data_IF_810546973131
#
_entry.id   IF_810546973131
#
_cell.length_a   1.000
_cell.length_b   1.000
_cell.length_c   1.000
_cell.angle_alpha   90.00
_cell.angle_beta   90.00
_cell.angle_gamma   90.00
#
_symmetry.space_group_name_H-M   'P 1'
#
loop_
_entity.id
_entity.type
_entity.pdbx_description
1 polymer ?
#
# COMPACT_ATOMS: atom_id res chain seq x y z
N UNK A 1 105.35 -119.15 20.88
CA UNK A 1 104.50 -119.38 20.33
C UNK A 1 102.85 -118.84 20.63
N UNK A 2 102.81 -118.06 19.41
CA UNK A 2 101.06 -117.52 19.72
C UNK A 2 101.11 -116.00 19.49
N UNK A 3 101.65 -114.70 18.42
CA UNK A 3 101.83 -113.58 18.67
C UNK A 3 100.93 -113.09 17.07
N UNK A 4 100.07 -113.80 17.03
CA UNK A 4 99.04 -113.35 15.97
C UNK A 4 97.12 -113.88 16.28
N UNK A 5 97.10 -113.58 17.29
CA UNK A 5 95.57 -113.28 17.73
C UNK A 5 95.29 -111.98 18.04
N UNK A 6 96.72 -111.50 19.04
CA UNK A 6 96.50 -109.94 19.16
C UNK A 6 96.42 -109.00 17.82
N UNK A 7 97.38 -109.30 16.95
CA UNK A 7 96.97 -108.55 15.93
C UNK A 7 95.98 -108.59 14.72
N UNK A 8 94.96 -109.87 15.02
CA UNK A 8 93.67 -109.61 14.68
C UNK A 8 92.75 -109.18 14.89
N UNK A 9 92.81 -108.70 16.22
CA UNK A 9 91.42 -108.44 17.26
C UNK A 9 92.04 -106.85 16.91
N UNK A 10 93.15 -106.36 17.13
CA UNK A 10 93.24 -104.96 16.25
C UNK A 10 93.10 -104.63 15.04
N UNK A 11 93.35 -105.68 14.19
CA UNK A 11 92.72 -104.93 12.67
C UNK A 11 91.62 -105.21 12.54
N UNK A 12 90.35 -106.03 13.34
CA UNK A 12 89.22 -106.27 13.39
C UNK A 12 88.33 -104.75 13.97
N UNK A 13 89.04 -104.43 15.03
CA UNK A 13 89.49 -103.34 15.84
C UNK A 13 88.86 -102.00 14.55
N UNK A 14 90.25 -101.97 14.19
CA UNK A 14 90.22 -100.68 12.83
C UNK A 14 89.40 -100.59 11.74
N UNK A 15 88.73 -101.98 11.26
CA UNK A 15 88.13 -102.04 10.64
C UNK A 15 86.23 -101.87 11.06
N UNK A 16 85.89 -102.76 12.36
CA UNK A 16 85.00 -101.97 13.08
C UNK A 16 84.99 -100.29 12.77
N UNK A 17 85.92 -98.94 13.41
CA UNK A 17 86.34 -97.86 13.52
C UNK A 17 85.98 -97.26 11.72
N UNK A 18 86.73 -98.02 11.07
CA UNK A 18 86.46 -97.72 9.69
C UNK A 18 84.89 -97.79 9.06
N UNK A 19 84.24 -98.79 9.46
CA UNK A 19 82.95 -99.23 9.32
C UNK A 19 81.56 -98.24 10.16
N UNK A 20 82.13 -97.80 11.04
CA UNK A 20 81.60 -96.91 11.63
C UNK A 20 81.68 -95.06 11.60
N UNK A 21 82.94 -95.20 11.15
CA UNK A 21 83.12 -93.64 9.98
C UNK A 21 82.51 -93.53 8.64
N UNK A 22 81.81 -94.72 8.07
CA UNK A 22 81.48 -95.02 6.64
C UNK A 22 79.89 -95.08 7.23
N UNK A 23 79.78 -95.24 8.26
CA UNK A 23 78.13 -95.16 8.18
C UNK A 23 77.56 -93.96 9.07
N UNK A 24 78.70 -92.70 9.90
CA UNK A 24 78.74 -91.86 10.08
C UNK A 24 78.35 -90.97 9.19
N UNK A 25 79.03 -90.67 8.20
CA UNK A 25 79.83 -89.79 7.02
C UNK A 25 77.74 -90.08 6.09
N UNK A 26 77.38 -91.62 5.67
CA UNK A 26 76.62 -92.15 5.17
C UNK A 26 75.26 -91.69 5.73
N UNK A 27 75.15 -91.83 7.13
CA UNK A 27 74.23 -91.15 7.92
C UNK A 27 73.92 -89.31 8.07
N UNK A 28 75.28 -88.86 8.18
CA UNK A 28 75.35 -87.24 7.57
C UNK A 28 74.51 -87.16 6.15
N UNK A 29 74.88 -87.87 5.46
CA UNK A 29 74.40 -87.42 3.83
C UNK A 29 72.92 -87.80 3.83
N UNK A 30 72.81 -88.85 3.67
CA UNK A 30 70.96 -89.43 3.75
C UNK A 30 70.16 -89.31 4.35
N UNK A 31 70.75 -89.05 5.98
CA UNK A 31 69.35 -88.49 7.04
C UNK A 31 69.49 -87.37 7.76
N UNK A 32 70.65 -87.14 8.12
CA UNK A 32 70.99 -85.33 8.98
C UNK A 32 70.64 -84.05 7.50
N UNK A 33 71.65 -84.29 6.49
CA UNK A 33 71.09 -83.21 5.57
C UNK A 33 69.99 -82.95 4.97
N UNK A 34 69.19 -84.07 4.76
CA UNK A 34 67.61 -84.11 4.26
C UNK A 34 66.93 -83.47 5.38
N UNK A 35 67.18 -83.89 6.59
CA UNK A 35 66.52 -83.69 7.70
C UNK A 35 66.56 -81.79 7.87
N UNK A 36 67.60 -81.44 7.66
CA UNK A 36 68.03 -80.18 8.06
C UNK A 36 67.31 -79.27 6.91
N UNK A 37 67.30 -79.70 5.49
CA UNK A 37 66.43 -79.29 4.74
C UNK A 37 65.05 -79.23 4.51
N UNK A 38 64.87 -80.04 5.29
CA UNK A 38 63.09 -80.34 5.43
C UNK A 38 62.59 -79.27 6.51
N UNK A 39 63.80 -79.13 7.35
CA UNK A 39 63.32 -77.87 8.64
C UNK A 39 63.41 -76.70 8.23
N UNK A 40 64.57 -76.49 7.45
CA UNK A 40 64.57 -74.97 6.92
C UNK A 40 63.36 -74.53 5.92
N UNK A 41 63.18 -76.06 5.03
CA UNK A 41 62.02 -75.71 4.00
C UNK A 41 60.82 -75.67 4.50
N UNK A 42 60.31 -75.97 5.62
CA UNK A 42 59.26 -76.21 6.65
C UNK A 42 59.26 -75.01 7.21
N UNK A 43 59.95 -74.10 7.65
CA UNK A 43 60.07 -72.70 8.28
C UNK A 43 59.72 -71.87 7.34
N UNK A 44 60.39 -71.74 5.60
CA UNK A 44 59.83 -70.89 4.72
C UNK A 44 59.13 -70.97 4.29
N UNK A 45 57.62 -72.51 4.19
CA UNK A 45 56.59 -73.06 3.72
C UNK A 45 55.69 -72.12 5.06
N UNK A 46 55.74 -72.12 6.25
CA UNK A 46 55.03 -71.56 7.29
C UNK A 46 55.33 -70.33 7.45
N UNK A 47 56.24 -69.20 6.85
CA UNK A 47 56.63 -67.97 6.78
C UNK A 47 55.26 -67.59 5.77
N UNK A 48 55.77 -68.27 4.57
CA UNK A 48 54.80 -68.46 3.15
C UNK A 48 53.37 -68.23 3.39
N UNK A 49 53.16 -68.96 3.79
CA UNK A 49 51.56 -69.65 4.50
C UNK A 49 51.30 -67.94 5.81
N UNK A 50 52.09 -68.11 6.63
CA UNK A 50 51.63 -66.80 7.64
C UNK A 50 51.46 -65.50 6.54
N UNK A 51 52.23 -65.14 5.56
CA UNK A 51 52.05 -64.12 4.78
C UNK A 51 51.01 -64.21 3.64
N UNK A 52 50.36 -65.40 3.18
CA UNK A 52 49.50 -65.41 2.40
C UNK A 52 48.52 -65.63 3.40
N UNK A 53 47.80 -65.60 4.72
CA UNK A 53 47.20 -65.38 5.65
C UNK A 53 46.76 -63.85 5.75
N UNK A 54 47.78 -63.59 6.13
CA UNK A 54 47.64 -61.82 6.21
C UNK A 54 47.09 -61.30 4.89
N UNK A 55 47.73 -61.42 3.95
CA UNK A 55 47.76 -61.19 2.77
C UNK A 55 45.83 -61.52 2.11
N UNK A 56 45.35 -62.77 2.71
CA UNK A 56 44.02 -62.95 2.48
C UNK A 56 43.22 -61.97 2.89
N UNK A 57 43.90 -62.41 4.50
CA UNK A 57 42.38 -61.34 5.52
C UNK A 57 42.64 -60.10 5.08
N UNK A 58 43.75 -59.27 4.88
CA UNK A 58 43.79 -58.19 3.99
C UNK A 58 42.76 -57.50 3.02
N UNK A 59 43.09 -58.54 2.15
CA UNK A 59 42.02 -58.51 0.81
C UNK A 59 40.73 -58.29 1.06
N UNK A 60 40.67 -59.56 1.94
CA UNK A 60 38.76 -60.07 2.40
C UNK A 60 38.44 -58.72 3.33
N UNK A 61 39.24 -57.78 4.03
CA UNK A 61 38.97 -56.57 4.46
C UNK A 61 38.61 -55.61 3.77
N UNK A 62 39.88 -54.93 2.85
CA UNK A 62 39.53 -54.71 1.46
C UNK A 62 38.44 -54.54 0.48
N UNK A 63 38.08 -55.96 0.32
CA UNK A 63 36.74 -56.38 -0.17
C UNK A 63 35.32 -55.76 0.40
N UNK A 64 35.47 -55.81 1.74
CA UNK A 64 34.10 -55.67 2.38
C UNK A 64 34.43 -54.03 2.48
N UNK A 65 35.25 -53.47 2.94
CA UNK A 65 35.78 -51.97 2.75
C UNK A 65 34.78 -51.10 1.60
N UNK A 66 35.36 -51.93 0.29
CA UNK A 66 35.04 -51.62 -0.96
C UNK A 66 33.26 -51.82 -1.16
N UNK A 67 32.33 -52.89 -0.94
CA UNK A 67 31.26 -53.28 -0.73
C UNK A 67 30.38 -51.99 0.11
N UNK A 68 30.86 -51.76 1.42
CA UNK A 68 30.06 -50.86 1.90
C UNK A 68 30.56 -49.14 1.45
N UNK A 69 31.24 -49.27 0.74
CA UNK A 69 31.88 -47.55 -0.05
C UNK A 69 30.26 -48.08 -1.10
N UNK A 70 30.19 -48.68 -1.83
CA UNK A 70 29.16 -49.18 -2.95
C UNK A 70 28.44 -49.06 -2.44
N UNK A 71 27.58 -49.37 -1.06
CA UNK A 71 26.59 -49.22 -0.51
C UNK A 71 26.10 -47.91 -0.73
N UNK A 72 27.13 -46.97 0.05
CA UNK A 72 27.14 -45.61 0.69
C UNK A 72 26.96 -45.05 -0.72
N UNK A 73 28.06 -45.41 -1.74
CA UNK A 73 28.02 -44.38 -3.12
C UNK A 73 26.15 -44.19 -3.67
N UNK A 74 25.95 -45.82 -3.43
CA UNK A 74 23.74 -45.86 -4.24
C UNK A 74 22.98 -45.30 -3.64
N UNK A 75 23.22 -45.23 -2.20
CA UNK A 75 22.44 -44.45 -0.76
C UNK A 75 22.48 -42.88 -1.54
N UNK A 76 24.00 -42.10 -1.33
CA UNK A 76 24.13 -40.63 -1.81
C UNK A 76 23.47 -40.66 -2.59
N UNK A 77 23.92 -41.61 -3.75
CA UNK A 77 23.46 -41.17 -5.52
C UNK A 77 21.75 -40.92 -5.32
N UNK A 78 20.94 -41.49 -4.32
CA UNK A 78 19.24 -41.57 -4.40
C UNK A 78 19.05 -40.30 -3.81
N UNK A 79 19.94 -39.64 -2.72
CA UNK A 79 19.62 -38.78 -2.09
C UNK A 79 19.91 -37.56 -2.73
N UNK A 80 21.17 -37.32 -3.46
CA UNK A 80 20.88 -36.21 -4.34
C UNK A 80 19.65 -36.22 -5.44
N UNK A 81 19.57 -37.00 -6.06
CA UNK A 81 18.25 -37.09 -6.87
C UNK A 81 17.21 -36.86 -6.21
N UNK A 82 16.61 -37.02 -4.70
CA UNK A 82 15.62 -36.72 -4.22
C UNK A 82 15.79 -35.39 -4.05
N UNK A 83 17.09 -34.86 -3.39
CA UNK A 83 17.12 -33.22 -3.29
C UNK A 83 17.04 -32.65 -4.57
N UNK A 84 17.46 -32.79 -5.78
CA UNK A 84 17.18 -32.30 -7.24
C UNK A 84 15.57 -32.42 -7.38
N UNK A 85 14.61 -33.15 -7.40
CA UNK A 85 13.85 -33.38 -7.34
C UNK A 85 13.05 -32.14 -6.41
N UNK A 86 13.57 -32.44 -5.26
CA UNK A 86 12.92 -31.13 -4.30
C UNK A 86 13.54 -29.75 -4.31
N UNK A 87 14.54 -29.58 -4.92
CA UNK A 87 15.04 -28.14 -5.77
C UNK A 87 13.85 -27.68 -6.67
N UNK A 88 13.88 -28.96 -7.84
CA UNK A 88 12.93 -28.50 -8.97
C UNK A 88 11.13 -28.04 -8.67
N UNK A 89 11.08 -28.55 -7.75
CA UNK A 89 9.93 -28.49 -7.52
C UNK A 89 9.70 -26.92 -6.62
N UNK A 90 10.54 -26.75 -5.42
CA UNK A 90 10.60 -25.66 -5.13
C UNK A 90 10.80 -24.32 -5.82
N UNK A 91 11.62 -24.49 -6.87
CA UNK A 91 12.03 -23.31 -8.23
C UNK A 91 10.41 -23.12 -8.55
N UNK A 92 9.33 -24.41 -9.17
CA UNK A 92 8.69 -23.87 -9.94
C UNK A 92 7.68 -23.14 -8.51
N UNK A 93 7.41 -23.62 -7.38
CA UNK A 93 6.47 -23.21 -6.50
C UNK A 93 7.21 -21.78 -6.49
N UNK A 94 8.26 -21.35 -6.16
CA UNK A 94 8.95 -19.82 -6.28
C UNK A 94 8.39 -19.11 -7.76
N UNK A 95 8.48 -19.64 -8.70
CA UNK A 95 8.00 -18.88 -9.69
C UNK A 95 6.47 -18.51 -9.71
N UNK A 96 5.53 -19.66 -9.48
CA UNK A 96 4.43 -19.58 -9.86
C UNK A 96 4.23 -18.31 -8.38
N UNK A 97 4.28 -18.29 -7.21
CA UNK A 97 4.14 -17.00 -6.31
C UNK A 97 4.89 -15.69 -6.90
N UNK A 98 6.03 -15.57 -7.47
CA UNK A 98 6.33 -14.36 -7.87
C UNK A 98 5.36 -13.95 -8.95
N UNK A 99 4.91 -14.74 -10.06
CA UNK A 99 4.02 -14.54 -10.83
C UNK A 99 2.42 -14.22 -9.84
N UNK A 100 2.41 -14.65 -9.33
CA UNK A 100 1.17 -14.05 -8.74
C UNK A 100 1.26 -12.99 -7.31
N UNK A 101 2.35 -12.66 -7.44
CA UNK A 101 2.71 -11.51 -6.59
C UNK A 101 2.57 -10.69 -7.45
N UNK A 102 2.79 -10.65 -8.76
CA UNK A 102 3.22 -9.41 -9.47
C UNK A 102 2.06 -9.22 -10.24
N UNK A 103 0.83 -10.21 -10.23
CA UNK A 103 -0.49 -9.63 -10.84
C UNK A 103 -1.12 -9.16 -9.57
N UNK A 104 -1.03 -9.65 -8.68
CA UNK A 104 -1.50 -9.05 -7.34
C UNK A 104 -1.02 -7.31 -7.24
N UNK A 105 0.14 -6.97 -6.95
CA UNK A 105 0.63 -5.67 -7.16
C UNK A 105 -0.08 -4.75 -8.03
N UNK A 106 -0.34 -5.48 -9.20
CA UNK A 106 -0.72 -4.68 -10.49
C UNK A 106 -2.36 -4.94 -10.23
N UNK A 107 -3.19 -5.00 -9.82
CA UNK A 107 -4.24 -5.63 -9.27
C UNK A 107 -4.60 -4.30 -8.36
N UNK A 108 -4.09 -4.15 -7.23
CA UNK A 108 -3.84 -3.12 -5.97
C UNK A 108 -3.16 -1.86 -6.85
N UNK A 109 -2.44 -1.78 -7.21
CA UNK A 109 -2.69 -0.52 -8.27
C UNK A 109 -3.19 -0.15 -8.81
N UNK A 110 -4.17 -0.62 -9.34
CA UNK A 110 -5.47 -0.82 -10.44
C UNK A 110 -6.37 0.10 -9.27
N UNK A 111 -6.46 -0.52 -8.72
CA UNK A 111 -7.55 -0.48 -7.02
C UNK A 111 -7.54 1.09 -6.54
N UNK A 112 -5.95 1.22 -6.58
CA UNK A 112 -5.93 2.33 -5.65
C UNK A 112 -6.03 3.47 -6.94
N UNK A 113 -6.21 3.58 -7.99
CA UNK A 113 -6.36 4.48 -9.00
C UNK A 113 -8.13 4.52 -9.34
N UNK A 114 -8.69 3.50 -9.12
CA UNK A 114 -10.04 3.58 -9.06
C UNK A 114 -10.05 4.29 -7.56
N UNK A 115 -10.08 3.72 -6.92
CA UNK A 115 -10.73 4.37 -5.56
C UNK A 115 -10.28 6.04 -5.72
N UNK A 116 -8.61 6.29 -6.01
CA UNK A 116 -8.49 7.91 -5.84
C UNK A 116 -9.74 8.91 -6.84
N UNK A 117 -9.98 8.22 -7.93
CA UNK A 117 -10.71 9.00 -8.97
C UNK A 117 -12.30 8.50 -8.28
N UNK A 118 -13.18 7.64 -7.59
CA UNK A 118 -14.03 7.83 -6.79
C UNK A 118 -14.07 8.84 -5.50
N UNK A 119 -12.65 8.60 -5.17
CA UNK A 119 -12.96 9.89 -3.82
C UNK A 119 -13.08 11.63 -4.32
N UNK A 120 -12.20 11.52 -5.31
CA UNK A 120 -11.75 13.26 -6.11
C UNK A 120 -13.41 13.25 -6.47
N UNK A 121 -14.29 11.84 -7.30
CA UNK A 121 -15.30 12.29 -7.88
C UNK A 121 -16.69 12.87 -6.86
N UNK A 122 -16.22 11.53 -5.41
CA UNK A 122 -17.02 12.23 -4.24
C UNK A 122 -17.25 13.64 -3.87
N UNK A 123 -15.97 13.95 -3.44
CA UNK A 123 -15.29 15.57 -3.15
C UNK A 123 -16.14 16.36 -4.07
N UNK A 124 -15.85 16.47 -5.57
CA UNK A 124 -16.37 17.26 -6.33
C UNK A 124 -17.87 17.77 -6.16
N UNK A 125 -18.88 16.65 -6.06
CA UNK A 125 -20.34 15.98 -5.95
C UNK A 125 -20.38 16.67 -4.72
N UNK A 126 -19.75 16.29 -3.54
CA UNK A 126 -19.85 17.24 -2.20
C UNK A 126 -19.41 18.80 -2.21
N UNK A 127 -18.43 19.28 -2.53
CA UNK A 127 -17.95 20.38 -2.99
C UNK A 127 -19.73 21.49 -4.14
N UNK A 128 -19.86 20.60 -4.89
CA UNK A 128 -21.37 20.82 -5.61
C UNK A 128 -22.57 21.32 -5.01
N UNK A 129 -22.68 20.37 -4.03
CA UNK A 129 -23.93 20.31 -2.94
C UNK A 129 -23.99 21.06 -1.83
N UNK A 130 -22.38 21.64 -1.76
CA UNK A 130 -22.11 23.02 -0.53
C UNK A 130 -22.85 23.90 -1.64
N UNK A 131 -21.93 24.43 -2.94
CA UNK A 131 -22.62 25.24 -3.82
C UNK A 131 -23.88 25.65 -3.69
N UNK A 132 -24.78 24.75 -3.75
CA UNK A 132 -26.33 24.39 -4.41
C UNK A 132 -26.89 25.20 -3.08
N UNK A 133 -26.12 24.83 -1.81
CA UNK A 133 -26.53 24.75 -0.41
C UNK A 133 -26.40 26.42 -0.08
N UNK A 134 -25.16 26.88 -0.29
CA UNK A 134 -24.72 27.95 0.21
C UNK A 134 -25.58 29.35 -0.88
N UNK A 135 -25.85 28.95 -2.34
CA UNK A 135 -26.43 29.45 -3.20
C UNK A 135 -28.02 29.52 -2.72
N UNK A 136 -28.81 28.63 -2.23
CA UNK A 136 -30.10 28.79 -1.41
C UNK A 136 -30.48 29.53 -0.41
N UNK A 137 -29.33 29.71 0.59
CA UNK A 137 -28.94 30.59 1.70
C UNK A 137 -28.19 31.95 1.06
N UNK A 138 -28.02 32.30 0.04
CA UNK A 138 -27.81 33.46 -0.21
C UNK A 138 -29.09 33.92 -0.45
N UNK A 139 -30.26 33.30 -1.68
CA UNK A 139 -31.76 33.48 -1.87
C UNK A 139 -32.66 33.90 -0.97
N UNK A 140 -32.41 33.03 0.03
CA UNK A 140 -33.10 33.13 1.75
C UNK A 140 -33.32 34.61 1.93
N UNK A 141 -31.79 35.30 2.07
CA UNK A 141 -31.36 36.73 2.52
C UNK A 141 -32.35 37.27 1.77
N UNK A 142 -32.21 37.52 0.38
CA UNK A 142 -33.42 38.35 -0.44
C UNK A 142 -34.49 38.20 -0.28
N UNK A 143 -34.91 37.03 -0.18
CA UNK A 143 -37.00 36.39 0.31
C UNK A 143 -37.09 37.24 1.80
N UNK A 144 -36.45 36.78 2.68
CA UNK A 144 -36.13 38.21 4.03
C UNK A 144 -36.56 39.25 4.15
N UNK A 145 -35.75 39.73 3.27
CA UNK A 145 -35.38 40.88 2.94
C UNK A 145 -36.42 41.43 2.05
N UNK A 146 -37.41 40.77 1.25
CA UNK A 146 -38.56 41.43 0.54
C UNK A 146 -39.33 41.20 1.45
N UNK A 147 -39.41 40.12 2.25
CA UNK A 147 -41.00 40.34 3.10
C UNK A 147 -40.63 41.16 4.28
N UNK A 148 -39.58 41.64 4.88
CA UNK A 148 -39.59 42.82 5.99
C UNK A 148 -40.06 44.17 5.12
N UNK A 149 -39.71 44.22 3.60
CA UNK A 149 -40.09 45.39 3.23
C UNK A 149 -41.61 45.42 3.03
N UNK A 150 -42.43 44.30 2.76
CA UNK A 150 -44.10 44.10 2.66
C UNK A 150 -44.08 44.48 3.71
N UNK A 151 -44.01 43.97 4.85
CA UNK A 151 -44.50 44.02 6.42
C UNK A 151 -44.34 45.56 6.62
N UNK A 152 -43.42 45.91 6.49
CA UNK A 152 -43.43 47.41 6.86
C UNK A 152 -43.95 48.78 5.81
N UNK A 153 -44.10 48.04 5.34
CA UNK A 153 -45.18 48.76 3.85
C UNK A 153 -46.34 48.47 4.06
N UNK A 154 -46.96 47.62 4.48
CA UNK A 154 -48.58 47.26 4.61
C UNK A 154 -49.29 47.33 6.13
N UNK A 155 -48.02 47.82 6.88
CA UNK A 155 -48.64 47.82 8.43
C UNK A 155 -49.15 48.86 9.05
N UNK A 156 -49.72 49.54 9.81
CA UNK A 156 -50.27 50.56 10.64
C UNK A 156 -48.99 51.77 10.59
N UNK A 157 -47.92 51.59 11.11
CA UNK A 157 -46.98 52.18 11.46
C UNK A 157 -46.18 52.84 10.01
N UNK A 158 -46.10 52.45 8.95
CA UNK A 158 -45.65 52.70 7.30
C UNK A 158 -44.09 52.89 7.39
N UNK A 159 -43.30 52.25 8.72
CA UNK A 159 -41.67 52.57 8.63
C UNK A 159 -40.91 52.57 8.13
N UNK A 160 -41.27 51.73 6.61
CA UNK A 160 -40.60 51.24 5.83
C UNK A 160 -39.94 52.09 4.91
N UNK A 161 -40.77 53.48 4.62
CA UNK A 161 -39.98 54.62 3.94
C UNK A 161 -38.94 55.37 4.66
N UNK A 162 -38.61 55.06 6.27
CA UNK A 162 -38.02 56.05 7.06
C UNK A 162 -36.45 56.02 6.94
N UNK A 163 -36.02 54.34 6.68
CA UNK A 163 -34.50 54.27 6.29
C UNK A 163 -34.54 54.05 4.58
N UNK A 164 -34.60 54.95 3.75
CA UNK A 164 -34.17 54.77 2.28
C UNK A 164 -32.94 53.58 1.72
N UNK A 165 -31.87 53.85 2.59
CA UNK A 165 -30.40 53.02 2.47
C UNK A 165 -30.76 51.86 2.90
N UNK A 166 -31.89 51.14 3.24
CA UNK A 166 -32.11 50.20 3.87
C UNK A 166 -32.65 49.08 2.60
N UNK A 167 -33.57 49.99 1.95
CA UNK A 167 -34.46 49.42 0.72
C UNK A 167 -33.82 48.30 -0.35
N UNK A 168 -32.15 48.42 -0.45
CA UNK A 168 -31.43 48.03 -1.54
C UNK A 168 -30.43 47.02 -0.34
N UNK A 169 -30.67 45.80 -0.94
CA UNK A 169 -29.87 45.24 -0.69
C UNK A 169 -28.81 44.24 -1.50
N UNK A 170 -27.35 45.28 -1.58
CA UNK A 170 -26.72 44.77 -2.31
C UNK A 170 -26.19 43.33 -2.67
N UNK A 171 -25.57 42.62 -3.39
CA UNK A 171 -24.67 41.49 -3.24
C UNK A 171 -23.62 41.24 -2.27
N UNK A 172 -23.10 42.42 -1.98
CA UNK A 172 -21.59 41.83 -0.61
C UNK A 172 -22.51 41.55 0.15
N UNK A 173 -23.32 42.60 0.80
CA UNK A 173 -24.56 42.50 1.66
C UNK A 173 -25.25 41.09 1.85
N UNK A 174 -25.46 40.62 0.81
CA UNK A 174 -26.70 39.74 0.70
C UNK A 174 -25.14 37.85 1.04
N UNK A 175 -24.62 38.32 0.64
CA UNK A 175 -23.51 36.83 0.86
C UNK A 175 -22.62 36.82 1.78
N UNK A 176 -22.59 38.26 2.28
CA UNK A 176 -21.92 38.51 3.79
C UNK A 176 -22.66 37.67 4.65
N UNK A 177 -24.41 37.76 4.78
CA UNK A 177 -25.11 38.12 5.86
C UNK A 177 -25.31 35.77 5.68
N UNK A 178 -25.34 35.66 4.06
CA UNK A 178 -25.59 34.13 4.81
C UNK A 178 -23.98 33.35 5.08
N UNK A 179 -23.23 34.08 4.81
CA UNK A 179 -21.97 33.28 5.28
C UNK A 179 -21.29 33.56 6.81
N UNK A 180 -22.56 34.46 7.72
CA UNK A 180 -23.13 33.95 9.24
C UNK A 180 -23.74 32.50 9.12
N UNK A 181 -24.18 32.02 8.50
CA UNK A 181 -25.34 30.95 8.65
C UNK A 181 -24.97 29.92 7.81
N UNK A 182 -23.14 30.11 7.43
CA UNK A 182 -22.56 29.21 6.44
C UNK A 182 -22.33 27.57 6.39
N UNK A 183 -22.72 27.44 7.95
CA UNK A 183 -22.43 26.40 8.20
C UNK A 183 -24.09 25.33 8.58
N UNK A 184 -24.91 26.21 8.22
CA UNK A 184 -26.75 25.74 7.91
C UNK A 184 -27.19 24.66 6.91
N UNK A 185 -27.26 23.78 7.07
CA UNK A 185 -28.10 22.67 5.71
C UNK A 185 -29.61 24.01 5.35
N UNK A 186 -30.04 24.16 4.32
CA UNK A 186 -30.48 24.91 3.49
C UNK A 186 -31.69 23.78 3.07
N UNK A 187 -30.29 22.70 2.21
CA UNK A 187 -30.95 21.40 1.58
C UNK A 187 -30.41 20.04 2.62
N UNK A 188 -31.24 19.63 2.48
CA UNK A 188 -31.19 17.98 3.34
C UNK A 188 -29.30 17.23 2.68
N UNK A 189 -29.48 17.10 1.57
CA UNK A 189 -28.56 16.49 1.28
C UNK A 189 -26.66 17.34 1.57
N UNK A 190 -26.60 18.61 1.81
CA UNK A 190 -25.86 19.16 2.35
C UNK A 190 -25.11 18.32 3.25
N UNK A 191 -25.89 18.12 4.42
CA UNK A 191 -25.88 17.61 6.12
C UNK A 191 -24.25 16.22 5.93
N UNK A 192 -24.53 15.55 4.66
CA UNK A 192 -23.10 15.01 4.50
C UNK A 192 -22.09 15.40 3.87
N UNK A 193 -22.09 17.06 3.59
CA UNK A 193 -20.73 17.61 3.24
C UNK A 193 -19.70 17.79 4.39
N UNK A 194 -18.57 16.82 4.07
CA UNK A 194 -17.79 17.29 5.17
C UNK A 194 -16.90 18.70 5.40
N UNK A 195 -16.94 19.05 6.58
CA UNK A 195 -16.11 19.87 7.73
C UNK A 195 -14.60 21.00 6.62
N UNK A 196 -14.19 20.24 6.50
CA UNK A 196 -12.70 20.68 5.73
C UNK A 196 -13.43 21.10 4.09
N UNK A 197 -14.35 20.36 3.29
CA UNK A 197 -14.86 21.26 2.47
C UNK A 197 -15.68 22.20 2.94
N UNK A 198 -16.19 22.37 3.43
CA UNK A 198 -16.99 23.62 4.15
C UNK A 198 -16.00 24.79 4.45
N UNK A 199 -15.11 24.46 4.97
CA UNK A 199 -14.07 25.38 5.87
C UNK A 199 -13.45 26.08 4.26
N UNK A 200 -13.03 25.22 3.27
CA UNK A 200 -12.28 25.25 2.15
C UNK A 200 -13.25 26.46 1.14
N UNK A 201 -14.56 26.34 1.08
CA UNK A 201 -15.37 27.04 0.17
C UNK A 201 -15.78 28.28 1.25
N UNK A 202 -15.99 28.35 1.73
CA UNK A 202 -16.30 29.10 2.64
C UNK A 202 -15.46 29.98 2.84
N UNK A 203 -14.17 29.79 2.62
CA UNK A 203 -12.85 30.61 2.82
C UNK A 203 -12.52 31.36 1.15
N UNK A 204 -13.11 30.24 0.23
CA UNK A 204 -13.08 31.15 -1.17
C UNK A 204 -13.88 32.23 -1.17
N UNK A 205 -14.99 31.74 -0.91
CA UNK A 205 -15.85 32.70 -0.91
C UNK A 205 -15.84 33.77 -0.03
N UNK A 206 -15.46 34.17 1.25
CA UNK A 206 -15.08 35.22 2.07
C UNK A 206 -13.77 36.24 1.45
N UNK A 207 -12.86 35.37 0.34
CA UNK A 207 -11.77 35.75 -0.30
C UNK A 207 -11.95 36.91 -1.38
N UNK A 208 -13.53 36.09 -2.35
CA UNK A 208 -13.99 36.30 -3.41
C UNK A 208 -13.96 37.66 -3.12
N UNK A 209 -15.28 37.76 -2.28
CA UNK A 209 -16.16 38.69 -1.92
C UNK A 209 -15.23 40.39 -1.31
N UNK A 210 -14.18 40.13 -0.53
CA UNK A 210 -13.55 41.35 -0.02
C UNK A 210 -12.49 41.43 -1.33
N UNK A 211 -12.00 40.75 -2.47
CA UNK A 211 -11.56 41.52 -2.92
C UNK A 211 -12.59 41.89 -4.63
N UNK A 212 -13.80 41.96 -4.50
CA UNK A 212 -14.93 42.14 -4.97
C UNK A 212 -15.46 43.32 -4.76
N UNK A 213 -15.34 44.00 -3.02
CA UNK A 213 -16.47 44.55 -2.10
C UNK A 213 -17.04 46.13 -3.66
N UNK A 214 -16.38 46.30 -3.85
CA UNK A 214 -16.57 47.59 -4.80
C UNK A 214 -17.55 47.71 -5.35
N UNK A 215 -17.43 46.79 -6.43
CA UNK A 215 -18.40 46.09 -7.83
C UNK A 215 -19.71 45.47 -6.93
N UNK A 216 -19.47 45.18 -6.04
CA UNK A 216 -20.49 44.15 -4.83
C UNK A 216 -21.35 45.22 -4.10
N UNK A 217 -21.10 45.91 -3.77
CA UNK A 217 -21.29 47.52 -3.37
C UNK A 217 -22.31 48.58 -3.88
N UNK A 218 -21.65 48.31 -5.27
CA UNK A 218 -22.22 49.70 -5.88
C UNK A 218 -23.53 49.97 -6.33
N UNK A 219 -24.29 50.82 -6.17
CA UNK A 219 -25.89 50.74 -6.13
C UNK A 219 -26.06 51.26 -7.91
N UNK A 220 -27.37 50.92 -8.36
CA UNK A 220 -27.45 51.24 -10.06
C UNK A 220 -28.01 53.02 -10.07
N UNK A 221 -27.57 53.32 -11.06
CA UNK A 221 -27.18 54.32 -11.93
C UNK A 221 -28.50 55.02 -11.43
N UNK A 222 -28.58 56.36 -10.70
CA UNK A 222 -30.06 57.12 -10.43
C UNK A 222 -30.75 56.46 -9.44
N UNK A 223 -30.32 55.55 -8.38
CA UNK A 223 -30.91 55.02 -7.74
C UNK A 223 -31.75 55.67 -6.64
N UNK A 224 -30.51 56.29 -6.00
CA UNK A 224 -30.85 57.18 -5.16
C UNK A 224 -31.52 58.64 -5.20
N UNK A 225 -31.48 59.20 -6.61
CA UNK A 225 -32.32 59.92 -7.23
C UNK A 225 -34.07 59.86 -7.06
N UNK A 226 -34.04 58.65 -7.75
CA UNK A 226 -35.25 58.01 -7.90
C UNK A 226 -36.35 58.11 -6.47
N UNK A 227 -35.51 57.21 -5.78
CA UNK A 227 -36.02 56.87 -4.47
C UNK A 227 -36.38 58.25 -3.36
N UNK A 228 -35.51 58.98 -3.82
CA UNK A 228 -35.71 60.03 -2.88
C UNK A 228 -36.74 60.80 -3.33
N UNK A 229 -37.45 61.09 -5.23
CA UNK A 229 -38.46 61.79 -5.26
C UNK A 229 -39.72 60.91 -4.96
N UNK A 230 -39.58 59.70 -5.33
CA UNK A 230 -40.34 59.36 -4.66
C UNK A 230 -40.73 59.32 -3.19
N UNK A 231 -40.28 59.02 -2.32
CA UNK A 231 -40.12 59.49 -0.69
C UNK A 231 -40.57 60.31 -0.54
N UNK A 232 -40.09 61.88 -1.51
CA UNK A 232 -40.32 62.99 -1.37
C UNK A 232 -42.12 63.32 -1.46
N UNK A 233 -42.35 62.73 -2.36
CA UNK A 233 -43.54 62.64 -3.32
C UNK A 233 -44.99 62.28 -2.20
N UNK A 234 -44.76 60.64 -1.60
CA UNK A 234 -45.10 59.59 -0.38
C UNK A 234 -45.50 60.99 0.81
N UNK A 235 -44.47 61.58 0.56
CA UNK A 235 -44.28 62.39 2.13
C UNK A 235 -45.03 63.80 2.18
N UNK A 236 -45.25 64.22 0.81
CA UNK A 236 -45.62 65.81 0.94
C UNK A 236 -47.25 65.33 0.43
N UNK A 237 -47.93 64.42 0.24
CA UNK A 237 -49.50 63.47 -0.11
C UNK A 237 -49.85 62.87 1.07
N UNK A 238 -49.12 62.84 2.09
CA UNK A 238 -49.55 61.33 3.21
C UNK A 238 -50.84 61.77 3.75
N UNK A 239 -51.01 63.16 4.11
CA UNK A 239 -51.83 63.86 5.32
C UNK A 239 -52.44 65.22 4.07
N UNK A 240 -53.45 64.60 2.93
CA UNK A 240 -54.25 65.77 2.15
C UNK A 240 -55.13 64.74 1.92
N UNK A 241 -56.25 64.89 2.37
CA UNK A 241 -57.96 64.15 2.00
C UNK A 241 -58.42 64.69 0.67
N UNK A 242 -57.58 65.26 -0.33
CA UNK A 242 -58.58 65.41 -1.77
C UNK A 242 -57.72 64.11 -2.14
N UNK A 243 -59.02 63.62 -3.69
CA UNK A 243 -58.82 62.24 -4.39
C UNK A 243 -57.65 62.43 -4.85
N UNK A 244 -57.60 63.69 -5.69
CA UNK A 244 -56.32 63.55 -6.68
C UNK A 244 -54.92 63.10 -5.84
N UNK A 245 -54.69 64.02 -4.24
CA UNK A 245 -53.54 63.66 -3.74
C UNK A 245 -53.47 62.17 -3.29
N UNK A 246 -54.72 61.79 -2.68
CA UNK A 246 -54.69 59.97 -2.65
C UNK A 246 -54.40 59.43 -3.73
N UNK A 247 -54.98 59.58 -4.85
CA UNK A 247 -54.55 58.53 -5.97
C UNK A 247 -52.58 58.91 -6.44
N UNK A 248 -51.88 60.25 -6.15
CA UNK A 248 -50.82 60.33 -6.13
C UNK A 248 -50.07 59.44 -5.43
N UNK A 249 -50.70 59.84 -4.14
CA UNK A 249 -50.02 59.38 -2.84
C UNK A 249 -49.48 57.64 -3.19
N UNK A 250 -50.88 56.89 -3.60
CA UNK A 250 -51.01 55.42 -3.77
C UNK A 250 -49.66 55.01 -5.29
N UNK A 251 -50.19 55.56 -6.28
CA UNK A 251 -49.09 55.80 -7.49
C UNK A 251 -47.68 56.03 -7.15
N UNK A 252 -47.47 56.60 -6.27
CA UNK A 252 -45.62 56.92 -5.56
C UNK A 252 -45.68 55.44 -4.82
N UNK A 253 -46.59 55.27 -3.88
CA UNK A 253 -46.24 53.72 -3.12
C UNK A 253 -45.88 53.19 -3.93
N UNK A 254 -46.90 52.58 -5.12
CA UNK A 254 -46.91 51.11 -5.76
C UNK A 254 -45.91 51.33 -6.82
N UNK A 255 -45.17 52.07 -7.30
CA UNK A 255 -44.09 52.82 -8.07
C UNK A 255 -42.80 52.45 -7.22
N UNK A 256 -42.68 52.95 -6.32
CA UNK A 256 -41.57 52.71 -5.10
C UNK A 256 -41.46 50.93 -4.95
N UNK A 257 -42.64 50.62 -4.53
CA UNK A 257 -42.59 48.86 -4.13
C UNK A 257 -41.90 48.07 -5.19
N UNK A 258 -42.46 49.00 -6.27
CA UNK A 258 -42.34 47.80 -7.99
C UNK A 258 -40.57 47.92 -7.99
N UNK A 259 -40.15 49.31 -8.22
CA UNK A 259 -38.62 49.70 -8.17
C UNK A 259 -37.92 49.02 -7.41
N UNK A 260 -38.22 48.64 -6.34
CA UNK A 260 -37.96 48.42 -5.19
C UNK A 260 -37.37 46.94 -5.51
N UNK A 261 -38.75 46.42 -5.67
CA UNK A 261 -38.24 45.03 -5.97
C UNK A 261 -37.65 44.11 -7.57
N UNK A 262 -37.96 45.55 -8.32
CA UNK A 262 -37.02 45.01 -9.69
C UNK A 262 -35.34 45.18 -9.31
N UNK A 263 -35.00 46.23 -8.38
CA UNK A 263 -33.55 46.16 -8.18
C UNK A 263 -33.20 45.13 -7.60
N UNK A 264 -33.42 44.86 -6.35
CA UNK A 264 -33.66 43.42 -5.24
C UNK A 264 -33.12 42.44 -6.18
N UNK A 265 -34.50 42.38 -7.37
CA UNK A 265 -34.03 41.37 -8.03
C UNK A 265 -33.07 41.20 -9.17
N UNK A 266 -32.34 42.50 -9.83
CA UNK A 266 -31.07 42.62 -10.33
C UNK A 266 -30.31 42.13 -9.86
N UNK A 267 -29.76 42.48 -8.15
CA UNK A 267 -28.53 42.81 -7.23
C UNK A 267 -28.89 41.32 -6.96
N UNK A 268 -30.13 40.29 -6.73
CA UNK A 268 -30.10 39.03 -6.71
C UNK A 268 -29.59 37.98 -7.33
N UNK A 269 -29.53 38.12 -8.78
CA UNK A 269 -29.14 37.63 -10.25
C UNK A 269 -27.51 38.28 -10.61
N UNK A 270 -27.23 39.37 -9.82
CA UNK A 270 -25.25 39.52 -9.82
C UNK A 270 -24.66 38.60 -9.03
N UNK A 271 -26.00 38.50 -7.38
CA UNK A 271 -25.24 37.85 -6.63
C UNK A 271 -24.90 36.82 -6.78
N UNK A 272 -25.75 35.74 -7.77
CA UNK A 272 -25.96 34.27 -8.13
C UNK A 272 -24.70 34.63 -9.12
N UNK A 273 -24.91 35.11 -10.28
CA UNK A 273 -23.58 35.00 -11.04
C UNK A 273 -22.62 35.27 -10.84
N UNK A 274 -21.98 35.98 -9.56
CA UNK A 274 -20.94 36.13 -8.93
C UNK A 274 -20.46 34.93 -8.05
N UNK A 275 -21.62 34.18 -7.19
CA UNK A 275 -21.55 32.75 -7.18
C UNK A 275 -20.91 31.53 -7.81
N UNK A 276 -21.04 31.81 -9.27
CA UNK A 276 -20.91 30.85 -9.67
C UNK A 276 -20.04 30.99 -10.73
N UNK A 277 -19.56 32.22 -10.85
CA UNK A 277 -18.13 32.53 -11.43
C UNK A 277 -16.90 32.15 -10.47
N UNK A 278 -17.23 32.49 -9.26
CA UNK A 278 -16.31 32.19 -8.55
C UNK A 278 -16.33 30.50 -8.23
N UNK A 279 -17.67 29.52 -8.34
CA UNK A 279 -17.34 28.02 -8.21
C UNK A 279 -16.08 27.53 -8.96
N UNK A 280 -15.71 28.25 -10.24
CA UNK A 280 -15.34 27.69 -11.45
C UNK A 280 -13.72 28.47 -11.75
N UNK A 281 -13.69 29.36 -10.42
CA UNK A 281 -12.45 30.03 -10.70
C UNK A 281 -11.57 29.10 -9.59
N UNK A 282 -9.98 28.61 -10.19
CA UNK A 282 -9.11 28.28 -9.19
C UNK A 282 -8.14 28.79 -7.74
#
# INVERSE_FOLDING_TARGET
MSNKIDVFLSRVSHVSQFVLVAFAIFGYFYTVRPIYQKEVLSEDIAKKEVELNKLKTAMLSSQKSIEQNKALRKDLEGSIAKLDLQYKESEEKLNSINHELKKTLNELNQQKIIAKRAVDANNKNLESVFWENFTGLVGVVYLSKSTDFVNNTLGDTKSAYNTPGSLYLNPYDAISEALKDGNHNFISSSENVPENIRKKILTKIRRAIEKNKATLTTKPIGYDEKISELIKTIKSTKSKNDENTIIKNYNAERELSSYIFQINKQSRVHAMDFLKDIQYID
#
